data_IF_642560376415
#
_entry.id   IF_642560376415
#
_cell.length_a   1.000
_cell.length_b   1.000
_cell.length_c   1.000
_cell.angle_alpha   90.00
_cell.angle_beta   90.00
_cell.angle_gamma   90.00
#
_symmetry.space_group_name_H-M   'P 1'
#
loop_
_entity.id
_entity.type
_entity.pdbx_description
1 polymer ?
#
# COMPACT_ATOMS: atom_id res chain seq x y z
N UNK A 1 16.12 18.98 0.41
CA UNK A 1 15.76 17.82 -1.27
C UNK A 1 15.97 16.64 -0.86
N UNK A 2 17.19 16.18 -1.22
CA UNK A 2 18.10 14.79 -0.40
C UNK A 2 17.55 13.95 1.01
N UNK A 3 17.51 15.44 1.81
CA UNK A 3 16.96 14.30 3.05
C UNK A 3 15.09 14.01 2.83
N UNK A 4 14.51 14.79 2.21
CA UNK A 4 13.04 14.31 2.05
C UNK A 4 13.32 13.05 1.20
N UNK A 5 14.24 12.66 0.26
CA UNK A 5 14.27 11.44 0.13
C UNK A 5 14.39 10.43 0.58
N UNK A 6 16.01 10.94 1.67
CA UNK A 6 16.44 9.70 2.66
C UNK A 6 15.38 9.38 3.11
N UNK A 7 14.23 10.51 3.99
CA UNK A 7 13.58 10.00 5.03
C UNK A 7 12.62 9.07 4.15
N UNK A 8 12.10 9.17 2.75
CA UNK A 8 10.90 8.53 2.19
C UNK A 8 11.68 7.08 2.35
N UNK A 9 12.53 6.69 2.65
CA UNK A 9 13.75 5.73 1.89
C UNK A 9 13.52 4.92 2.95
N UNK A 10 12.87 5.45 3.95
CA UNK A 10 12.22 4.68 5.43
C UNK A 10 11.16 3.43 5.24
N UNK A 11 10.89 2.12 5.52
CA UNK A 11 9.91 1.13 5.34
C UNK A 11 8.90 1.66 5.56
N UNK A 12 8.95 2.88 6.96
CA UNK A 12 7.60 3.02 7.27
C UNK A 12 6.89 4.12 6.41
N UNK A 13 7.91 5.10 5.96
CA UNK A 13 7.69 6.20 5.32
C UNK A 13 7.17 5.80 3.72
N UNK A 14 7.99 4.61 3.21
CA UNK A 14 7.50 4.25 1.84
C UNK A 14 6.14 3.94 2.16
N UNK A 15 5.56 2.88 3.02
CA UNK A 15 4.17 2.25 3.60
C UNK A 15 2.93 3.95 3.72
N UNK A 16 3.74 4.50 4.14
CA UNK A 16 2.94 6.05 4.47
C UNK A 16 1.95 6.12 3.10
N UNK A 17 3.40 6.63 2.31
CA UNK A 17 3.57 7.09 1.17
C UNK A 17 2.36 5.87 0.05
N UNK A 18 2.91 4.87 -0.15
CA UNK A 18 2.09 4.02 -0.67
C UNK A 18 0.55 3.99 0.05
N UNK A 19 0.63 3.90 1.04
CA UNK A 19 -1.14 4.20 1.38
C UNK A 19 -1.86 5.33 1.00
N UNK A 20 -1.50 6.74 0.75
CA UNK A 20 -1.88 7.61 0.56
C UNK A 20 -1.99 7.82 -1.42
N UNK A 21 -1.40 6.87 -1.94
CA UNK A 21 -1.70 6.31 -3.59
C UNK A 21 -2.48 5.82 -3.81
N UNK A 22 -2.65 4.82 -2.61
CA UNK A 22 -3.84 4.43 -2.65
C UNK A 22 -5.39 4.59 -2.53
N UNK A 23 -5.06 5.42 -1.74
CA UNK A 23 -6.43 6.45 -1.31
C UNK A 23 -7.17 7.53 -2.50
N UNK A 24 -5.82 8.15 -3.43
CA UNK A 24 -5.99 8.59 -4.31
C UNK A 24 -6.54 7.57 -5.89
N UNK A 25 -5.92 6.51 -5.63
CA UNK A 25 -6.53 5.32 -6.81
C UNK A 25 -8.03 4.82 -6.67
N UNK A 26 -8.36 4.95 -5.06
CA UNK A 26 -9.77 4.37 -5.17
C UNK A 26 -10.68 5.73 -5.41
N UNK A 27 -10.16 6.61 -5.30
CA UNK A 27 -11.02 7.81 -5.42
C UNK A 27 -11.36 7.72 -7.12
N UNK A 28 -10.22 7.68 -7.61
CA UNK A 28 -10.22 7.84 -9.01
C UNK A 28 -11.00 6.24 -9.73
N UNK A 29 -10.92 5.38 -8.80
CA UNK A 29 -11.34 3.47 -9.14
C UNK A 29 -10.71 2.91 -10.49
N UNK A 30 -9.24 3.47 -9.75
CA UNK A 30 -8.36 2.77 -10.62
C UNK A 30 -7.51 2.12 -9.48
N UNK A 31 -8.01 0.32 -9.73
CA UNK A 31 -6.86 -0.60 -8.47
C UNK A 31 -6.19 -1.40 -9.35
N UNK A 32 -5.96 -0.96 -10.49
CA UNK A 32 -5.13 -1.51 -10.98
C UNK A 32 -3.54 -1.63 -10.53
N UNK A 33 -3.03 -1.03 -9.91
CA UNK A 33 -1.84 -1.07 -9.68
C UNK A 33 -1.61 -1.68 -8.33
N UNK A 34 -3.25 -1.28 -7.54
CA UNK A 34 -3.19 -1.99 -5.92
C UNK A 34 -2.88 -3.34 -6.32
N UNK A 35 -3.93 -4.05 -7.45
CA UNK A 35 -4.15 -5.49 -7.82
C UNK A 35 -2.95 -6.03 -7.60
N UNK A 36 -2.10 -5.56 -8.43
CA UNK A 36 -0.44 -5.75 -8.79
C UNK A 36 0.05 -5.95 -7.59
N UNK A 37 -0.19 -5.14 -6.80
CA UNK A 37 0.57 -4.83 -6.07
C UNK A 37 0.46 -5.89 -4.75
N UNK A 38 -0.51 -6.13 -4.42
CA UNK A 38 -1.45 -7.20 -3.59
C UNK A 38 -1.09 -8.93 -4.22
N UNK A 39 -1.03 -8.53 -5.88
CA UNK A 39 -0.50 -9.81 -5.91
C UNK A 39 0.65 -10.63 -5.69
N UNK A 40 1.60 -9.81 -5.38
CA UNK A 40 2.99 -9.89 -4.44
C UNK A 40 2.70 -10.47 -3.35
N UNK A 41 1.99 -10.33 -2.67
CA UNK A 41 1.89 -10.64 -0.66
C UNK A 41 1.05 -12.39 -1.15
N UNK A 42 1.72 -12.68 0.28
CA UNK A 42 1.01 -14.42 0.44
C UNK A 42 -0.27 -13.86 0.99
N UNK A 43 -0.89 -15.29 0.46
CA UNK A 43 -2.45 -15.38 0.89
C UNK A 43 -2.59 -15.35 2.61
N UNK A 44 -1.57 -15.95 3.57
CA UNK A 44 -1.79 -15.37 4.59
C UNK A 44 -1.75 -14.27 5.39
N UNK A 45 -0.66 -13.24 4.45
CA UNK A 45 -0.97 -11.95 4.84
C UNK A 45 -2.37 -10.90 4.48
N UNK A 46 -2.36 -11.68 3.39
CA UNK A 46 -4.09 -10.64 2.53
C UNK A 46 -5.09 -11.33 3.92
N UNK A 47 -4.83 -12.52 4.00
CA UNK A 47 -6.19 -12.76 4.96
C UNK A 47 -5.90 -12.56 6.04
N UNK A 48 -4.57 -12.10 6.59
CA UNK A 48 -5.37 -11.21 7.97
C UNK A 48 -5.23 -9.87 7.74
N UNK A 49 -5.25 -9.29 6.57
CA UNK A 49 -6.09 -8.18 6.68
C UNK A 49 -7.13 -7.94 6.67
N UNK A 50 -8.36 -8.54 6.13
CA UNK A 50 -9.43 -8.83 6.12
C UNK A 50 -9.78 -9.00 7.73
N UNK A 51 -10.85 -8.90 7.90
CA UNK A 51 -11.68 -8.46 9.21
C UNK A 51 -11.97 -9.81 9.65
N UNK A 52 -12.33 -10.42 10.43
CA UNK A 52 -12.60 -11.65 11.32
C UNK A 52 -14.27 -11.90 10.58
N UNK A 53 -14.67 -12.94 9.95
CA UNK A 53 -16.21 -13.40 9.59
C UNK A 53 -16.59 -14.29 10.18
N UNK A 54 -17.36 -14.00 10.94
CA UNK A 54 -18.24 -15.37 11.54
C UNK A 54 -19.70 -15.55 11.15
#
# INVERSE_FOLDING_TARGET
>A
MNEIMNYANTKGALIDSVIEQIKLDLVNGDVTALEEMLAYLDNVVLQNYLPEVE
#
